data_IF_150808246118
#
_entry.id   IF_150808246118
#
_cell.length_a   1.000
_cell.length_b   1.000
_cell.length_c   1.000
_cell.angle_alpha   90.00
_cell.angle_beta   90.00
_cell.angle_gamma   90.00
#
_symmetry.space_group_name_H-M   'P 1'
#
loop_
_entity.id
_entity.type
_entity.pdbx_description
1 polymer ?
#
# COMPACT_ATOMS: atom_id res chain seq x y z
N UNK A 1 -11.71 -7.89 -2.50
CA UNK A 1 -10.67 -6.90 -2.22
C UNK A 1 -10.73 -5.47 -2.91
N UNK A 2 -10.80 -5.56 -4.84
CA UNK A 2 -11.03 -4.50 -5.31
C UNK A 2 -12.09 -4.00 -5.57
N UNK A 3 -13.86 -4.65 -5.06
CA UNK A 3 -14.54 -3.89 -4.48
C UNK A 3 -14.47 -2.91 -3.21
N UNK A 4 -14.37 -4.02 -2.15
CA UNK A 4 -14.04 -3.12 -0.99
C UNK A 4 -13.38 -1.54 -1.19
N UNK A 5 -12.39 -1.49 -1.82
CA UNK A 5 -11.20 -0.69 -1.99
C UNK A 5 -12.47 0.29 -2.52
N UNK A 6 -13.45 0.00 -4.09
CA UNK A 6 -13.95 1.10 -4.84
C UNK A 6 -15.12 1.82 -4.10
N UNK A 7 -15.61 0.90 -3.04
CA UNK A 7 -16.61 1.87 -2.52
C UNK A 7 -16.14 2.50 -1.26
N UNK A 8 -14.74 2.57 -1.13
CA UNK A 8 -13.99 3.27 -0.19
C UNK A 8 -13.20 4.69 -0.17
N UNK A 9 -13.11 4.67 -1.67
CA UNK A 9 -12.87 5.54 -2.27
C UNK A 9 -13.15 6.56 -2.81
N UNK A 10 -14.70 6.07 -3.35
CA UNK A 10 -15.56 7.17 -3.76
C UNK A 10 -15.89 8.14 -3.54
N UNK A 11 -15.81 9.35 -4.40
CA UNK A 11 -16.18 10.92 -4.43
C UNK A 11 -14.79 10.85 -3.77
N UNK A 12 -13.25 10.54 -3.46
CA UNK A 12 -12.28 10.76 -2.88
C UNK A 12 -11.20 11.72 -3.77
N UNK A 13 -11.89 11.81 -5.31
CA UNK A 13 -10.97 12.40 -6.03
C UNK A 13 -9.65 12.27 -6.67
N UNK A 14 -8.89 10.86 -6.37
CA UNK A 14 -7.72 10.38 -5.99
C UNK A 14 -7.38 10.38 -7.74
N UNK A 15 -5.66 10.57 -8.08
CA UNK A 15 -5.43 9.98 -9.01
C UNK A 15 -4.12 8.74 -9.02
N UNK A 16 -3.64 8.38 -7.84
CA UNK A 16 -2.98 6.98 -7.72
C UNK A 16 -3.52 6.05 -6.57
N UNK A 17 -3.57 5.25 -6.70
CA UNK A 17 -3.82 3.88 -5.73
C UNK A 17 -2.35 2.81 -5.70
N UNK A 18 -1.54 3.00 -4.37
CA UNK A 18 -0.54 2.22 -3.94
C UNK A 18 -0.91 0.73 -3.00
N UNK A 19 -0.54 0.01 -3.59
CA UNK A 19 -0.54 -1.37 -3.03
C UNK A 19 0.37 -1.72 -2.37
N UNK A 20 0.15 -1.96 -0.77
CA UNK A 20 0.55 -2.61 0.60
C UNK A 20 -0.14 -3.78 0.94
N UNK A 21 1.21 -4.38 1.63
CA UNK A 21 1.07 -5.56 2.25
C UNK A 21 1.19 -7.22 1.68
N UNK A 22 0.88 -7.80 2.15
CA UNK A 22 1.50 -9.28 1.01
C UNK A 22 0.04 -10.13 0.93
N UNK A 23 -0.93 -9.23 1.00
CA UNK A 23 -1.90 -9.76 -0.14
C UNK A 23 -1.90 -9.34 -1.33
N UNK A 24 -1.35 -8.27 -2.10
CA UNK A 24 -1.08 -7.65 -2.53
C UNK A 24 -0.22 -8.26 -3.67
N UNK A 25 0.85 -8.88 -3.15
CA UNK A 25 1.55 -9.96 -3.66
C UNK A 25 1.14 -11.09 -4.51
N UNK A 26 -0.18 -11.23 -4.40
CA UNK A 26 -1.10 -12.60 -4.94
C UNK A 26 -0.81 -12.50 -6.27
N UNK A 27 -0.26 -13.35 -7.17
CA UNK A 27 -0.88 -13.61 -8.97
C UNK A 27 -2.00 -13.23 -9.09
N UNK A 28 -2.09 -11.73 -10.05
CA UNK A 28 -3.32 -11.52 -10.56
C UNK A 28 -3.92 -10.19 -10.19
N UNK A 29 -3.46 -9.74 -8.64
CA UNK A 29 -3.64 -8.46 -8.13
C UNK A 29 -3.77 -7.38 -8.53
N UNK A 30 -2.16 -7.25 -9.39
CA UNK A 30 -2.28 -6.20 -9.97
C UNK A 30 -2.88 -6.04 -11.57
N UNK A 31 -2.90 -7.20 -12.50
CA UNK A 31 -4.33 -6.82 -12.74
C UNK A 31 -5.92 -6.79 -12.81
N UNK A 32 -6.25 -7.28 -11.61
CA UNK A 32 -7.36 -7.21 -11.19
C UNK A 32 -7.60 -5.92 -11.13
N UNK A 33 -6.64 -4.93 -10.38
CA UNK A 33 -6.55 -3.68 -9.67
C UNK A 33 -6.82 -2.92 -10.73
N UNK A 34 -5.59 -2.67 -11.88
CA UNK A 34 -5.38 -2.44 -12.85
C UNK A 34 -6.59 -2.32 -13.77
N UNK A 35 -7.70 -3.95 -13.97
CA UNK A 35 -9.39 -3.35 -14.86
C UNK A 35 -9.98 -2.95 -13.82
N UNK A 36 -10.20 -3.01 -12.64
CA UNK A 36 -11.28 -2.11 -11.64
C UNK A 36 -10.92 -1.13 -11.81
N UNK A 37 -9.80 -0.46 -11.79
CA UNK A 37 -9.68 1.20 -11.57
C UNK A 37 -8.66 1.69 -12.97
N UNK A 38 -9.52 1.86 -13.94
CA UNK A 38 -8.81 2.09 -15.15
C UNK A 38 -8.28 3.71 -15.39
N UNK A 39 -9.39 4.36 -14.65
CA UNK A 39 -8.45 5.83 -14.43
C UNK A 39 -7.18 5.76 -14.03
N UNK A 40 -7.34 5.29 -12.70
CA UNK A 40 -6.11 5.62 -11.70
C UNK A 40 -4.53 4.64 -11.60
N UNK A 41 -4.17 5.57 -11.51
CA UNK A 41 -2.06 4.90 -11.49
C UNK A 41 -1.95 4.07 -10.29
N UNK A 42 -2.16 2.73 -11.13
CA UNK A 42 -1.65 1.51 -9.98
C UNK A 42 -0.77 0.94 -9.53
N UNK A 43 0.07 0.76 -8.44
CA UNK A 43 1.47 1.43 -8.16
C UNK A 43 1.47 -0.32 -7.00
N UNK A 44 2.03 -1.42 -7.87
CA UNK A 44 2.20 -2.44 -7.29
C UNK A 44 3.79 -2.31 -6.94
N UNK A 45 4.36 -1.85 -5.60
CA UNK A 45 5.75 -2.16 -5.20
C UNK A 45 6.41 -3.63 -5.39
N UNK A 46 7.62 -3.75 -5.27
CA UNK A 46 8.43 -5.13 -5.91
C UNK A 46 8.36 -5.44 -4.42
N UNK A 47 8.16 -4.63 -3.01
CA UNK A 47 8.77 -5.47 -2.19
C UNK A 47 7.40 -4.90 -1.04
N UNK A 48 6.02 -4.83 -1.78
CA UNK A 48 4.93 -4.34 -0.91
C UNK A 48 4.66 -4.94 0.13
N UNK A 49 5.25 -6.42 0.61
CA UNK A 49 4.81 -7.20 1.75
C UNK A 49 5.73 -6.38 2.95
N UNK A 50 7.05 -5.21 2.44
CA UNK A 50 7.57 -4.76 3.78
C UNK A 50 7.06 -3.67 3.91
N UNK A 51 6.19 -2.86 3.39
CA UNK A 51 5.84 -1.55 3.43
C UNK A 51 5.22 -1.55 4.97
N UNK A 52 4.50 -2.31 5.13
CA UNK A 52 3.88 -2.27 6.99
C UNK A 52 4.86 -2.38 7.82
N UNK A 53 5.83 -3.16 7.86
CA UNK A 53 6.92 -3.37 8.90
C UNK A 53 7.94 -2.46 8.70
N UNK A 54 8.38 -1.47 7.11
CA UNK A 54 9.03 -0.48 7.06
C UNK A 54 8.85 0.43 7.80
N UNK A 55 6.88 1.51 7.46
CA UNK A 55 6.22 2.07 8.29
C UNK A 55 6.36 2.02 9.44
N UNK A 56 6.37 0.92 10.14
CA UNK A 56 6.87 0.76 11.71
C UNK A 56 8.19 1.10 12.22
N UNK A 57 8.96 0.48 11.57
CA UNK A 57 10.11 0.72 11.84
C UNK A 57 10.92 2.21 11.80
N UNK A 58 10.10 2.57 10.85
CA UNK A 58 10.78 4.24 10.12
C UNK A 58 10.04 5.03 11.62
N UNK A 59 8.57 5.10 11.43
CA UNK A 59 7.66 5.90 12.70
C UNK A 59 8.30 5.54 14.26
N UNK A 60 8.59 4.56 14.29
CA UNK A 60 9.75 3.78 15.75
C UNK A 60 11.18 5.11 15.81
N UNK A 61 11.67 4.69 14.99
CA UNK A 61 12.90 5.83 14.71
C UNK A 61 12.91 6.97 15.33
N UNK A 62 11.93 7.82 15.00
CA UNK A 62 12.33 9.28 15.41
C UNK A 62 12.11 9.48 17.06
N UNK A 63 11.31 7.86 17.64
CA UNK A 63 10.84 8.05 19.34
C UNK A 63 12.21 7.16 19.41
N UNK A 64 12.87 6.66 19.19
CA UNK A 64 13.87 5.72 19.63
C UNK A 64 15.04 5.87 19.19
N UNK A 65 15.43 7.07 18.71
CA UNK A 65 16.67 8.13 18.70
C UNK A 65 17.34 8.20 20.11
N UNK A 66 18.13 7.79 20.89
CA UNK A 66 18.60 8.01 21.39
C UNK A 66 18.12 6.75 22.83
N UNK A 67 17.01 6.05 22.63
CA UNK A 67 16.73 4.66 23.87
C UNK A 67 17.45 3.40 23.49
N UNK A 68 17.19 3.13 22.38
CA UNK A 68 18.28 1.75 21.68
C UNK A 68 19.55 2.05 20.66
N UNK A 69 20.01 3.10 21.02
CA UNK A 69 21.08 3.36 20.16
C UNK A 69 22.40 3.76 21.39
N UNK A 70 22.36 2.83 21.61
CA UNK A 70 23.80 2.38 23.18
C UNK A 70 24.49 1.18 22.22
#
# INVERSE_FOLDING_TARGET
>A
MAEIVAHHIEGQGIADLWLAGGSCMQPGVDALFRKRFPELRVHLPQHSLFMTPLAIASSGREKAEGIYAS
#
